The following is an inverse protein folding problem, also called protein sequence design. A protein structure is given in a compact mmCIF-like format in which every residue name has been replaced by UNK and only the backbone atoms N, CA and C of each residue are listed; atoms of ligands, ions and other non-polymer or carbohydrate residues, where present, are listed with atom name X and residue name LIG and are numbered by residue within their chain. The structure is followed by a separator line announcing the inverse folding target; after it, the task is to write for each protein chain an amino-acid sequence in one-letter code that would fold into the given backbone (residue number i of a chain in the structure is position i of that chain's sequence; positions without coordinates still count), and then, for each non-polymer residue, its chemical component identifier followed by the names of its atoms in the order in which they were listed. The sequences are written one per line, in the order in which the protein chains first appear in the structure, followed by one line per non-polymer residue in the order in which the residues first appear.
data_IF_492747573048
#
_entry.id   IF_492747573048
#
_cell.length_a   1.000
_cell.length_b   1.000
_cell.length_c   1.000
_cell.angle_alpha   90.00
_cell.angle_beta   90.00
_cell.angle_gamma   90.00
#
_symmetry.space_group_name_H-M   'P 1'
#
loop_
_entity.id
_entity.type
_entity.pdbx_description
1 polymer ?
#
# COMPACT_ATOMS: atom_id res chain seq x y z
N UNK A 1 14.78 17.54 11.93
CA UNK A 1 13.69 18.57 12.08
C UNK A 1 14.31 18.45 10.45
N UNK A 2 15.53 18.36 9.24
CA UNK A 2 15.65 18.18 8.46
C UNK A 2 15.06 16.94 7.65
N UNK A 3 14.66 15.80 8.13
CA UNK A 3 14.34 14.67 8.02
C UNK A 3 12.90 14.72 7.87
N UNK A 4 12.43 15.89 8.43
CA UNK A 4 10.73 16.20 8.52
C UNK A 4 10.38 16.99 7.23
N UNK A 5 11.57 17.90 6.58
CA UNK A 5 11.51 18.76 5.51
C UNK A 5 11.31 18.09 4.12
N UNK A 6 12.01 17.43 3.76
CA UNK A 6 11.86 16.36 2.94
C UNK A 6 11.19 14.91 3.16
N UNK A 7 10.40 15.28 3.64
CA UNK A 7 9.56 13.74 4.35
C UNK A 7 7.90 14.40 3.96
N UNK A 8 7.73 15.57 3.81
CA UNK A 8 6.19 16.68 3.73
C UNK A 8 6.19 17.45 2.40
N UNK A 9 7.03 17.92 1.82
CA UNK A 9 6.75 18.98 0.61
C UNK A 9 7.63 17.85 -0.53
N UNK A 10 6.42 17.85 -1.49
CA UNK A 10 6.77 17.14 -3.06
C UNK A 10 7.49 17.98 -3.58
N UNK A 11 8.75 17.02 -4.18
CA UNK A 11 9.51 17.67 -5.09
C UNK A 11 9.48 18.56 -5.91
N UNK A 12 7.51 18.44 -6.89
CA UNK A 12 7.15 19.23 -7.36
C UNK A 12 6.55 20.62 -6.42
N UNK A 13 6.82 20.73 -5.26
CA UNK A 13 6.15 21.81 -4.85
C UNK A 13 7.24 22.23 -4.29
N UNK A 14 8.25 22.12 -4.09
CA UNK A 14 9.85 22.35 -4.14
C UNK A 14 10.10 23.25 -5.19
N UNK A 15 10.22 22.60 -6.34
CA UNK A 15 10.40 23.32 -7.66
C UNK A 15 9.38 24.37 -8.19
N UNK A 16 7.98 24.19 -7.76
CA UNK A 16 7.37 25.13 -8.32
C UNK A 16 7.74 26.93 -6.92
N UNK A 17 7.72 26.58 -5.84
CA UNK A 17 8.17 27.67 -5.08
C UNK A 17 9.06 28.08 -5.22
N UNK A 18 10.05 27.59 -5.83
CA UNK A 18 11.38 28.20 -6.14
C UNK A 18 12.33 28.07 -5.14
N UNK A 19 12.43 26.86 -4.34
CA UNK A 19 13.27 26.98 -2.86
C UNK A 19 14.53 25.76 -3.91
N UNK A 20 14.36 25.48 -4.51
CA UNK A 20 15.18 24.15 -5.37
C UNK A 20 16.93 24.14 -4.97
N UNK A 21 17.35 25.68 -4.50
CA UNK A 21 19.22 25.10 -4.94
C UNK A 21 19.95 25.17 -3.64
N UNK A 22 18.96 25.02 -2.43
CA UNK A 22 19.47 24.15 -1.31
C UNK A 22 18.78 22.59 -1.29
N UNK A 23 19.56 21.62 -1.06
CA UNK A 23 19.32 19.90 -0.46
C UNK A 23 19.97 18.56 -1.48
N UNK A 24 21.39 18.82 -1.28
CA UNK A 24 22.05 17.45 -1.79
C UNK A 24 23.21 17.05 -1.03
N UNK A 25 22.80 17.24 0.40
CA UNK A 25 23.69 16.95 1.78
C UNK A 25 23.22 15.66 2.53
N UNK A 26 22.32 14.76 1.83
CA UNK A 26 20.99 13.83 3.11
C UNK A 26 22.18 12.34 2.70
N UNK A 27 22.84 12.28 2.18
CA UNK A 27 23.58 10.60 2.21
C UNK A 27 24.63 10.61 3.45
N UNK A 28 25.48 11.24 3.32
CA UNK A 28 26.26 12.00 4.44
C UNK A 28 25.98 12.15 5.91
N UNK A 29 24.82 12.48 5.56
CA UNK A 29 23.98 12.61 7.17
C UNK A 29 23.55 11.33 7.76
N UNK A 30 22.64 10.35 6.97
CA UNK A 30 22.05 9.87 7.06
C UNK A 30 23.07 8.68 7.19
N UNK A 31 24.09 8.53 6.80
CA UNK A 31 25.33 7.44 7.08
C UNK A 31 25.67 7.80 8.66
N UNK A 32 26.26 9.47 8.87
CA UNK A 32 26.67 9.21 10.32
C UNK A 32 25.34 8.98 11.33
N UNK A 33 24.62 9.36 11.19
CA UNK A 33 23.24 9.43 12.03
C UNK A 33 23.08 8.01 12.32
N UNK A 34 23.29 7.27 11.28
CA UNK A 34 23.39 5.56 11.23
C UNK A 34 24.67 4.49 12.47
N UNK A 35 26.14 5.30 11.69
CA UNK A 35 26.98 4.80 12.40
C UNK A 35 26.88 5.27 13.98
N UNK A 36 26.35 6.53 14.20
CA UNK A 36 26.50 7.13 16.06
C UNK A 36 25.36 6.13 16.53
N UNK A 37 24.56 5.28 16.02
CA UNK A 37 23.43 4.34 16.88
C UNK A 37 23.66 3.15 16.68
N UNK A 38 24.35 2.61 15.62
CA UNK A 38 25.14 1.35 15.45
C UNK A 38 26.53 0.88 15.02
N UNK A 39 27.72 1.42 15.67
CA UNK A 39 28.85 1.67 15.33
C UNK A 39 29.58 0.74 14.66
N UNK A 40 28.86 -0.67 15.30
CA UNK A 40 29.38 -2.24 14.61
C UNK A 40 29.24 -2.57 12.92
N UNK A 41 27.80 -1.32 12.88
CA UNK A 41 27.48 -2.20 11.43
C UNK A 41 27.84 -0.90 10.14
N UNK A 42 28.99 -0.62 10.09
CA UNK A 42 29.65 -0.15 9.57
C UNK A 42 29.10 -0.36 8.15
N UNK A 43 28.11 0.30 7.51
CA UNK A 43 28.69 -0.01 5.35
C UNK A 43 29.68 0.68 5.52
N UNK A 44 30.65 -0.65 4.86
CA UNK A 44 31.49 -0.86 3.86
C UNK A 44 31.25 -1.67 2.65
N UNK A 45 30.07 -1.28 2.26
CA UNK A 45 29.41 -1.36 1.04
C UNK A 45 30.28 -0.61 0.24
N UNK A 46 31.54 -1.20 0.03
CA UNK A 46 32.37 -0.87 -1.29
C UNK A 46 32.17 0.66 -1.66
N UNK A 47 33.28 1.92 -1.44
CA UNK A 47 33.48 2.91 -1.93
C UNK A 47 34.47 2.34 -3.14
N UNK A 48 35.06 1.50 -3.32
CA UNK A 48 35.66 0.95 -4.56
C UNK A 48 35.04 -0.49 -4.83
N UNK A 49 34.48 -0.39 -6.70
CA UNK A 49 34.17 -1.64 -7.17
C UNK A 49 35.61 -1.65 -7.79
N UNK A 50 35.98 -3.03 -7.58
CA UNK A 50 37.37 -3.63 -8.73
C UNK A 50 37.25 -3.01 -9.66
N UNK A 51 38.05 -2.37 -10.17
CA UNK A 51 38.70 -1.67 -11.87
C UNK A 51 37.61 -0.44 -11.82
N UNK A 52 36.76 0.35 -11.28
CA UNK A 52 36.08 1.39 -11.56
C UNK A 52 36.68 2.35 -10.11
N UNK A 53 37.32 2.41 -9.14
CA UNK A 53 37.95 3.10 -8.33
C UNK A 53 36.85 3.74 -7.59
N UNK A 54 36.81 4.92 -6.66
CA UNK A 54 35.73 5.51 -5.92
C UNK A 54 34.75 5.97 -6.58
N UNK A 55 33.46 5.31 -6.61
CA UNK A 55 32.17 5.47 -7.06
C UNK A 55 31.82 6.73 -6.95
N UNK A 56 31.04 7.75 -7.49
CA UNK A 56 30.58 9.12 -7.61
C UNK A 56 29.10 9.76 -6.76
N UNK A 57 29.72 10.28 -5.93
CA UNK A 57 29.15 10.85 -4.48
C UNK A 57 27.53 11.34 -5.09
N UNK A 58 26.97 11.67 -6.43
CA UNK A 58 25.97 11.77 -6.95
C UNK A 58 25.52 11.53 -8.31
N UNK A 59 23.99 10.75 -8.77
CA UNK A 59 23.50 10.32 -9.50
C UNK A 59 24.23 11.53 -11.26
N UNK A 60 23.52 12.60 -10.73
CA UNK A 60 23.50 13.73 -12.09
C UNK A 60 25.01 13.74 -12.86
N UNK A 61 26.51 13.39 -11.91
CA UNK A 61 27.64 13.05 -12.49
C UNK A 61 27.58 11.77 -13.40
N UNK A 62 27.54 10.69 -12.91
CA UNK A 62 27.10 9.59 -13.81
C UNK A 62 26.15 9.74 -15.02
N UNK A 63 25.16 10.32 -15.10
CA UNK A 63 24.74 10.87 -16.62
C UNK A 63 25.50 11.78 -16.83
N UNK A 64 26.05 12.73 -16.92
CA UNK A 64 27.33 13.39 -17.54
C UNK A 64 28.78 12.81 -17.91
N UNK A 65 28.28 11.09 -16.93
CA UNK A 65 29.92 11.07 -17.57
C UNK A 65 30.57 10.66 -19.01
N UNK A 66 31.97 11.22 -18.72
CA UNK A 66 32.38 10.06 -20.43
C UNK A 66 32.47 9.43 -20.86
N UNK A 67 31.81 8.55 -21.84
CA UNK A 67 31.74 7.37 -22.64
C UNK A 67 32.36 6.31 -21.60
N UNK A 68 33.97 6.70 -21.91
CA UNK A 68 35.11 5.61 -21.26
C UNK A 68 34.98 5.42 -19.99
N UNK A 69 34.09 6.04 -19.29
CA UNK A 69 33.80 5.56 -17.73
C UNK A 69 32.46 4.79 -18.21
N UNK A 70 31.68 4.88 -18.51
CA UNK A 70 30.33 4.20 -18.97
C UNK A 70 31.45 2.69 -19.48
N UNK A 71 32.13 2.43 -20.18
CA UNK A 71 32.62 1.47 -21.40
C UNK A 71 33.57 0.65 -19.77
N UNK A 72 34.22 1.17 -19.16
CA UNK A 72 35.07 0.92 -17.66
C UNK A 72 34.35 0.19 -16.75
N UNK A 73 33.17 0.69 -16.40
CA UNK A 73 31.75 0.46 -15.38
C UNK A 73 31.04 -1.01 -16.09
N UNK A 74 31.11 -0.83 -17.67
CA UNK A 74 30.36 -2.13 -18.55
C UNK A 74 31.33 -3.10 -18.50
N UNK A 75 32.97 -3.21 -18.72
CA UNK A 75 34.07 -4.06 -18.59
C UNK A 75 34.11 -4.74 -17.71
N UNK A 76 34.10 -3.78 -16.30
CA UNK A 76 33.97 -4.31 -14.85
C UNK A 76 33.00 -5.38 -14.27
N UNK A 77 31.67 -4.97 -14.41
CA UNK A 77 30.74 -5.74 -14.54
C UNK A 77 30.55 -7.01 -14.93
N UNK A 78 30.93 -6.95 -16.42
CA UNK A 78 30.55 -8.29 -17.16
C UNK A 78 31.88 -8.92 -16.97
N UNK A 79 32.87 -8.63 -16.37
CA UNK A 79 34.09 -9.23 -15.99
C UNK A 79 34.51 -9.74 -13.99
N UNK A 80 33.45 -9.11 -13.82
CA UNK A 80 33.50 -9.72 -12.12
C UNK A 80 32.65 -10.75 -11.97
N UNK A 81 33.75 -11.70 -11.22
CA UNK A 81 33.23 -12.85 -10.47
C UNK A 81 32.51 -12.81 -9.72
N UNK A 82 31.94 -14.03 -9.07
CA UNK A 82 31.22 -14.62 -7.71
C UNK A 82 31.61 -13.91 -6.79
N UNK A 83 33.09 -13.70 -6.50
CA UNK A 83 33.92 -13.14 -4.99
C UNK A 83 33.47 -12.03 -5.29
N UNK A 84 33.95 -11.19 -6.41
CA UNK A 84 33.72 -9.27 -6.56
C UNK A 84 32.59 -9.14 -5.86
N UNK A 85 30.74 -9.63 -6.72
CA UNK A 85 29.99 -9.48 -6.45
C UNK A 85 29.29 -9.69 -5.46
N UNK A 86 30.06 -10.94 -4.65
CA UNK A 86 29.67 -10.62 -2.61
C UNK A 86 30.30 -10.04 -2.56
N UNK A 87 30.99 -9.98 -2.54
CA UNK A 87 31.87 -8.84 -1.73
C UNK A 87 31.56 -7.31 -1.84
N UNK A 88 31.06 -7.20 -3.02
CA UNK A 88 29.48 -5.27 -2.62
C UNK A 88 28.44 -5.96 -3.27
N UNK A 89 27.82 -6.47 -2.66
CA UNK A 89 26.58 -6.54 -3.23
C UNK A 89 25.59 -5.88 -4.22
N UNK A 90 25.71 -4.69 -2.79
CA UNK A 90 24.60 -3.51 -3.17
C UNK A 90 25.59 -2.94 -4.61
N UNK A 91 26.52 -2.37 -4.11
CA UNK A 91 27.28 -1.61 -5.30
C UNK A 91 26.89 -2.08 -7.14
N UNK A 92 27.69 -3.75 -6.55
CA UNK A 92 27.38 -4.33 -8.11
C UNK A 92 25.74 -4.41 -8.29
N UNK A 93 24.54 -4.81 -7.54
CA UNK A 93 23.53 -4.87 -8.16
C UNK A 93 22.69 -3.01 -8.44
N UNK A 94 23.27 -2.38 -8.07
CA UNK A 94 23.11 -0.79 -8.73
C UNK A 94 23.39 -0.64 -9.86
N UNK A 95 25.30 -0.94 -10.10
CA UNK A 95 26.18 -0.92 -11.00
C UNK A 95 25.43 -1.55 -12.22
N UNK A 96 25.24 -2.94 -12.17
CA UNK A 96 24.75 -3.48 -12.95
C UNK A 96 23.35 -3.16 -13.29
N UNK A 97 22.29 -2.73 -12.53
CA UNK A 97 21.22 -2.40 -12.71
C UNK A 97 20.96 -0.63 -13.61
N UNK A 98 22.04 0.05 -13.32
CA UNK A 98 21.93 1.65 -14.33
C UNK A 98 22.73 1.20 -15.77
N UNK A 99 23.83 0.27 -15.63
CA UNK A 99 24.03 -0.31 -17.08
C UNK A 99 23.44 -0.82 -17.96
N UNK A 100 22.50 -1.44 -16.98
CA UNK A 100 21.44 -2.47 -18.12
C UNK A 100 20.07 -1.37 -18.57
N UNK A 101 20.29 0.09 -17.59
CA UNK A 101 19.13 0.89 -18.30
C UNK A 101 19.49 1.38 -19.35
N UNK A 102 21.07 2.02 -19.91
CA UNK A 102 21.39 2.54 -20.35
C UNK A 102 22.28 1.46 -21.63
N UNK A 103 21.91 -0.17 -21.77
CA UNK A 103 22.43 -0.63 -22.58
C UNK A 103 21.52 -0.94 -23.62
N UNK A 104 21.66 -0.60 -24.97
CA UNK A 104 20.94 -1.03 -25.85
C UNK A 104 20.77 -2.51 -26.70
N UNK A 105 22.36 -3.00 -26.10
CA UNK A 105 21.81 -4.43 -26.66
C UNK A 105 21.28 -5.39 -25.92
N UNK A 106 20.02 -6.42 -25.68
CA UNK A 106 19.29 -6.99 -24.81
C UNK A 106 19.79 -8.25 -24.69
N UNK A 107 21.06 -8.68 -25.15
CA UNK A 107 21.56 -9.90 -24.60
C UNK A 107 22.64 -9.12 -23.81
N UNK A 108 23.22 -8.53 -24.24
CA UNK A 108 24.23 -7.55 -22.51
C UNK A 108 23.62 -6.91 -21.53
N UNK A 109 22.11 -6.42 -21.92
CA UNK A 109 21.28 -5.66 -20.87
C UNK A 109 20.85 -7.00 -20.23
N UNK A 110 20.67 -7.96 -20.70
CA UNK A 110 19.83 -9.32 -19.60
C UNK A 110 20.84 -10.36 -18.85
N UNK A 111 22.15 -10.23 -19.40
CA UNK A 111 23.33 -10.61 -18.73
C UNK A 111 23.45 -9.82 -17.54
N UNK A 112 23.36 -8.19 -17.54
CA UNK A 112 23.95 -7.40 -16.50
C UNK A 112 22.30 -7.27 -15.62
N UNK A 113 21.35 -7.49 -15.98
CA UNK A 113 20.01 -7.56 -14.80
C UNK A 113 20.29 -9.02 -14.16
N UNK A 114 20.93 -10.07 -14.99
CA UNK A 114 20.69 -11.45 -14.32
C UNK A 114 22.38 -11.30 -13.31
N UNK A 115 23.25 -10.40 -13.46
CA UNK A 115 23.90 -9.95 -12.60
C UNK A 115 23.72 -9.30 -11.24
N UNK A 116 22.65 -8.27 -11.49
CA UNK A 116 22.30 -7.31 -10.17
C UNK A 116 21.03 -8.22 -9.45
N UNK A 117 20.76 -9.13 -10.51
CA UNK A 117 19.81 -10.28 -9.26
C UNK A 117 20.46 -11.06 -8.77
N UNK A 118 21.80 -11.82 -9.07
CA UNK A 118 22.48 -12.80 -8.45
C UNK A 118 23.47 -11.61 -7.20
N UNK A 119 23.90 -10.56 -7.45
CA UNK A 119 24.19 -9.66 -6.86
C UNK A 119 23.24 -9.96 -5.73
N UNK A 120 21.89 -9.56 -5.52
CA UNK A 120 21.40 -8.76 -4.59
C UNK A 120 20.56 -10.51 -3.92
N UNK A 121 20.50 -11.59 -4.89
CA UNK A 121 20.48 -12.64 -3.66
C UNK A 121 21.28 -12.90 -2.71
N UNK A 122 21.99 -12.28 -2.82
CA UNK A 122 23.06 -12.70 -1.50
C UNK A 122 22.77 -12.10 0.22
N UNK A 123 21.72 -11.19 -0.39
CA UNK A 123 21.25 -10.78 0.96
C UNK A 123 19.64 -11.70 1.90
N UNK A 124 19.29 -12.41 0.57
CA UNK A 124 18.51 -12.85 0.51
C UNK A 124 18.68 -14.23 2.00
N UNK A 125 20.09 -14.77 1.39
CA UNK A 125 20.46 -16.36 2.29
C UNK A 125 20.77 -15.46 3.24
N UNK A 126 21.02 -14.59 4.06
CA UNK A 126 21.55 -13.83 5.32
C UNK A 126 20.26 -13.54 5.94
N UNK A 127 19.31 -14.15 5.56
CA UNK A 127 18.05 -13.30 6.50
C UNK A 127 18.52 -11.98 7.05
N UNK A 128 18.85 -11.02 6.28
CA UNK A 128 19.31 -9.60 6.37
C UNK A 128 18.35 -8.33 6.47
N UNK A 129 17.72 -8.06 7.83
CA UNK A 129 16.75 -6.78 7.21
C UNK A 129 17.14 -5.81 6.11
N UNK A 130 18.70 -5.91 6.28
CA UNK A 130 19.33 -4.54 5.49
C UNK A 130 18.53 -5.19 3.77
N UNK A 131 18.61 -5.89 3.12
CA UNK A 131 17.39 -6.48 2.08
C UNK A 131 16.59 -5.85 1.73
N UNK A 132 15.66 -6.10 2.59
CA UNK A 132 14.55 -5.29 2.85
C UNK A 132 14.53 -3.42 2.57
N UNK A 133 15.65 -3.35 3.98
CA UNK A 133 16.08 -1.42 3.78
C UNK A 133 16.49 -0.93 2.45
N UNK A 134 16.85 -1.82 2.17
CA UNK A 134 17.92 -1.11 0.64
C UNK A 134 17.12 -1.30 -0.39
N UNK A 135 15.77 -2.60 -0.59
CA UNK A 135 14.91 -1.94 -1.41
C UNK A 135 13.53 -1.73 -1.32
N UNK A 136 13.18 -0.88 -0.15
CA UNK A 136 12.56 -0.06 0.44
C UNK A 136 13.15 1.15 0.55
N UNK A 137 14.19 1.43 0.94
CA UNK A 137 14.73 2.78 0.73
C UNK A 137 15.07 3.75 -0.54
N UNK A 138 15.96 2.17 -1.53
CA UNK A 138 16.52 2.28 -2.80
C UNK A 138 15.21 2.01 -4.14
N UNK A 139 14.07 1.93 -3.40
CA UNK A 139 12.78 1.69 -4.19
C UNK A 139 12.64 2.68 -5.34
N UNK A 140 12.86 3.40 -5.14
CA UNK A 140 12.68 5.04 -6.32
C UNK A 140 13.87 5.02 -7.34
N UNK A 141 14.93 4.44 -6.87
CA UNK A 141 15.85 4.00 -7.96
C UNK A 141 15.78 2.44 -8.85
N UNK A 142 15.20 1.60 -7.99
CA UNK A 142 14.97 0.03 -8.63
C UNK A 142 13.59 -0.31 -8.44
N UNK A 143 12.60 0.53 -8.01
CA UNK A 143 11.25 0.63 -9.21
C UNK A 143 11.35 0.55 -11.10
N UNK A 144 12.34 1.99 -10.83
CA UNK A 144 12.01 2.28 -12.36
C UNK A 144 12.67 1.04 -13.16
N UNK A 145 13.84 0.50 -12.52
CA UNK A 145 14.52 -0.89 -13.23
C UNK A 145 14.00 -2.15 -13.20
N UNK A 146 13.51 -2.09 -11.83
CA UNK A 146 12.45 -3.53 -11.81
C UNK A 146 11.34 -3.21 -12.99
N UNK A 147 10.87 -2.02 -12.90
CA UNK A 147 9.60 -2.17 -13.52
C UNK A 147 9.69 -2.17 -15.12
N UNK A 148 10.83 -1.77 -15.60
CA UNK A 148 11.20 -1.59 -16.42
C UNK A 148 12.08 -2.73 -17.50
N UNK A 149 12.58 -3.74 -16.46
CA UNK A 149 12.81 -5.48 -16.78
C UNK A 149 11.42 -6.22 -16.82
N UNK A 150 10.26 -5.58 -16.35
CA UNK A 150 8.92 -5.90 -16.37
C UNK A 150 8.37 -4.92 -17.63
N UNK A 151 8.61 -3.70 -18.06
CA UNK A 151 7.96 -3.03 -19.32
C UNK A 151 8.43 -3.46 -20.52
N UNK A 152 9.85 -4.03 -20.53
CA UNK A 152 9.92 -4.78 -22.06
C UNK A 152 9.79 -5.50 -22.65
N UNK A 153 8.60 -5.93 -22.86
CA UNK A 153 8.08 -6.43 -24.01
C UNK A 153 8.20 -5.53 -24.72
N UNK A 154 8.92 -5.58 -25.57
CA UNK A 154 8.82 -4.54 -26.83
C UNK A 154 7.88 -4.97 -27.89
N UNK A 155 7.37 -5.50 -28.11
CA UNK A 155 6.17 -6.06 -28.74
C UNK A 155 4.70 -4.63 -28.55
N UNK A 156 4.90 -3.93 -27.32
CA UNK A 156 3.61 -3.41 -26.75
C UNK A 156 3.26 -1.83 -27.14
N UNK A 157 4.62 -1.54 -27.36
CA UNK A 157 4.82 0.21 -27.52
C UNK A 157 4.49 1.43 -26.81
N UNK A 158 4.96 0.76 -25.25
CA UNK A 158 4.97 1.41 -23.85
C UNK A 158 6.03 2.25 -23.28
N UNK A 159 6.90 2.54 -24.39
CA UNK A 159 8.40 3.02 -23.47
C UNK A 159 8.61 4.73 -24.17
N UNK A 160 8.74 5.48 -22.56
CA UNK A 160 8.90 6.86 -22.42
C UNK A 160 7.93 7.41 -21.62
N UNK A 161 7.14 6.94 -21.15
CA UNK A 161 6.13 7.54 -20.15
C UNK A 161 6.58 7.93 -18.60
N UNK A 162 6.53 9.43 -17.98
CA UNK A 162 6.70 9.30 -16.72
C UNK A 162 6.14 8.81 -16.36
N UNK A 163 6.40 8.56 -15.08
CA UNK A 163 5.42 7.29 -13.89
C UNK A 163 4.12 8.65 -13.53
N UNK A 164 3.44 7.66 -13.67
CA UNK A 164 2.32 8.09 -13.80
C UNK A 164 1.42 9.02 -12.31
N UNK A 165 1.83 10.14 -12.15
CA UNK A 165 0.94 10.72 -11.01
C UNK A 165 -0.16 11.18 -11.05
N UNK A 166 -0.58 9.98 -11.48
CA UNK A 166 -2.46 9.76 -11.50
C UNK A 166 -2.37 8.70 -9.80
N UNK A 167 -2.87 9.77 -8.73
CA UNK A 167 -3.21 9.26 -7.50
C UNK A 167 -4.71 8.90 -7.22
N UNK A 168 -5.64 9.10 -7.96
CA UNK A 168 -6.66 9.24 -7.98
C UNK A 168 -7.43 10.50 -8.90
N UNK A 169 -9.14 9.88 -8.93
CA UNK A 169 -9.33 10.40 -10.79
C UNK A 169 -10.91 11.48 -10.04
N UNK A 170 -10.80 12.79 -10.35
CA UNK A 170 -11.43 13.61 -10.34
C UNK A 170 -13.00 13.49 -10.51
N UNK A 171 -12.82 12.91 -12.01
CA UNK A 171 -14.08 12.75 -12.61
C UNK A 171 -14.63 11.56 -12.54
N UNK A 172 -14.42 10.56 -11.62
CA UNK A 172 -14.92 9.19 -11.81
C UNK A 172 -13.86 8.44 -12.05
N UNK A 173 -14.48 6.77 -11.64
CA UNK A 173 -13.67 5.94 -12.48
C UNK A 173 -12.22 5.64 -11.64
N UNK A 174 -11.28 4.38 -11.51
CA UNK A 174 -10.44 4.18 -11.12
C UNK A 174 -8.85 4.43 -11.71
N UNK A 175 -7.97 4.96 -10.58
CA UNK A 175 -7.21 5.07 -11.45
C UNK A 175 -6.03 4.19 -12.15
N UNK A 176 -5.74 4.10 -13.31
CA UNK A 176 -4.88 3.03 -14.01
C UNK A 176 -3.41 3.87 -14.67
N UNK A 177 -2.71 3.34 -13.33
CA UNK A 177 -1.55 3.89 -13.55
C UNK A 177 -0.51 3.47 -14.47
N UNK A 178 -0.55 2.13 -15.27
CA UNK A 178 -0.46 1.80 -16.53
C UNK A 178 -0.84 2.57 -17.59
N UNK A 179 -1.65 3.00 -17.82
CA UNK A 179 -2.26 3.63 -19.03
C UNK A 179 -2.54 5.57 -18.62
N UNK A 180 -1.98 5.46 -17.36
CA UNK A 180 -2.20 7.01 -16.84
C UNK A 180 -3.57 7.47 -17.55
N UNK A 181 -4.23 7.16 -16.69
CA UNK A 181 -5.88 7.55 -16.92
C UNK A 181 -6.85 6.87 -16.65
N UNK A 182 -8.09 7.35 -16.04
CA UNK A 182 -8.75 7.38 -15.46
C UNK A 182 -9.71 6.05 -15.62
N UNK A 183 -10.37 5.02 -15.57
CA UNK A 183 -11.11 3.68 -16.13
C UNK A 183 -12.22 3.74 -14.83
N UNK A 184 -13.19 3.53 -15.70
CA UNK A 184 -14.56 2.85 -14.84
C UNK A 184 -14.17 0.90 -14.93
N UNK A 185 -13.44 0.56 -14.15
CA UNK A 185 -13.02 -0.64 -13.47
C UNK A 185 -14.38 -1.59 -12.87
N UNK A 186 -15.35 -1.16 -12.81
CA UNK A 186 -16.64 -1.32 -12.71
C UNK A 186 -18.16 -1.16 -13.19
N UNK A 187 -17.78 -2.56 -14.09
CA UNK A 187 -18.77 -2.24 -15.37
C UNK A 187 -20.83 -2.28 -15.27
N UNK A 188 -21.01 -2.78 -14.28
CA UNK A 188 -22.24 -3.89 -14.10
C UNK A 188 -23.06 -2.08 -13.68
N UNK A 189 -24.06 -1.86 -13.85
CA UNK A 189 -25.08 -1.17 -13.49
C UNK A 189 -25.56 -1.32 -12.17
N UNK A 190 -25.18 -0.28 -11.25
CA UNK A 190 -25.65 -0.34 -9.63
C UNK A 190 -27.08 0.23 -9.42
N UNK A 191 -27.49 0.09 -8.27
CA UNK A 191 -28.79 0.92 -7.74
C UNK A 191 -27.84 1.29 -6.34
N UNK A 192 -28.74 2.70 -6.32
CA UNK A 192 -28.22 3.35 -5.04
C UNK A 192 -28.64 2.17 -3.58
N UNK A 193 -27.65 2.45 -2.42
CA UNK A 193 -27.51 1.46 -1.36
C UNK A 193 -27.21 1.81 -0.28
N UNK A 194 -27.74 1.79 1.19
CA UNK A 194 -27.18 2.23 1.73
C UNK A 194 -25.93 1.39 2.29
N UNK A 195 -24.59 1.98 2.32
CA UNK A 195 -23.25 1.21 3.25
C UNK A 195 -22.82 1.94 4.13
N UNK A 196 -22.30 0.92 4.89
CA UNK A 196 -21.61 1.25 5.96
C UNK A 196 -20.24 0.96 6.19
N UNK A 197 -19.53 1.80 6.76
CA UNK A 197 -17.68 1.40 6.43
C UNK A 197 -17.23 1.43 7.54
N UNK A 198 -16.56 0.56 8.39
CA UNK A 198 -16.04 -0.16 9.70
C UNK A 198 -14.84 0.16 9.82
N UNK A 199 -14.10 1.27 10.29
CA UNK A 199 -12.20 1.43 10.39
C UNK A 199 -12.39 0.79 12.19
N UNK A 200 -11.79 -0.21 12.30
CA UNK A 200 -11.24 -0.45 13.56
C UNK A 200 -10.48 -0.20 14.15
N UNK A 201 -10.16 0.25 15.19
CA UNK A 201 -8.53 0.25 15.96
C UNK A 201 -8.53 1.26 17.25
N UNK A 202 -7.38 0.69 17.73
CA UNK A 202 -7.63 0.91 19.36
C UNK A 202 -6.69 2.55 19.56
N UNK A 203 -6.03 2.75 18.53
CA UNK A 203 -5.59 4.19 18.06
C UNK A 203 -6.52 5.46 18.50
N UNK A 204 -6.13 6.20 19.05
CA UNK A 204 -6.83 7.55 19.07
C UNK A 204 -6.71 7.95 17.62
N UNK A 205 -7.36 9.05 16.94
CA UNK A 205 -7.38 9.79 15.67
C UNK A 205 -7.06 11.32 16.39
N UNK A 206 -6.09 11.58 15.40
CA UNK A 206 -5.58 12.80 15.87
C UNK A 206 -6.62 13.62 14.99
N UNK A 207 -6.65 15.35 15.39
CA UNK A 207 -7.60 16.04 14.53
C UNK A 207 -7.33 17.11 13.59
N UNK A 208 -7.87 16.67 12.24
CA UNK A 208 -7.86 17.43 11.01
C UNK A 208 -7.72 18.43 10.65
N UNK A 209 -7.65 19.48 11.90
CA UNK A 209 -8.45 21.22 11.60
C UNK A 209 -7.36 22.27 10.42
N UNK A 210 -6.37 21.38 10.40
CA UNK A 210 -5.83 22.44 9.36
C UNK A 210 -4.67 21.59 8.22
N UNK A 211 -4.02 22.57 7.58
CA UNK A 211 -3.03 21.27 6.69
C UNK A 211 -1.91 21.38 7.62
N UNK A 212 -1.68 22.02 8.42
CA UNK A 212 -0.44 21.71 9.31
C UNK A 212 -0.83 20.23 10.30
N UNK A 213 -2.47 20.18 10.68
CA UNK A 213 -2.59 18.69 11.35
C UNK A 213 -2.46 17.88 10.22
N UNK A 214 -2.92 17.82 8.98
CA UNK A 214 -2.93 16.65 7.90
C UNK A 214 -1.88 16.38 7.65
N UNK A 215 -0.49 17.60 7.14
CA UNK A 215 0.82 16.75 7.34
C UNK A 215 1.42 16.28 8.41
N UNK A 216 0.95 16.17 9.48
CA UNK A 216 1.56 15.84 10.81
C UNK A 216 0.56 14.62 11.30
N UNK A 217 -0.91 14.26 10.92
CA UNK A 217 -1.68 13.24 10.72
C UNK A 217 -0.86 11.65 10.94
N UNK A 218 -1.06 10.78 11.57
CA UNK A 218 -0.29 9.45 11.08
C UNK A 218 -1.39 9.05 10.41
N UNK A 219 -0.87 8.06 9.78
CA UNK A 219 -1.69 6.80 8.52
C UNK A 219 -3.22 6.56 9.15
N UNK A 220 -3.36 6.04 10.38
CA UNK A 220 -4.74 5.69 10.91
C UNK A 220 -5.75 6.58 10.51
N UNK A 221 -4.89 8.07 11.37
CA UNK A 221 -6.41 8.90 10.87
C UNK A 221 -5.97 9.51 9.73
N UNK A 222 -4.66 10.02 8.87
CA UNK A 222 -4.87 10.00 7.37
C UNK A 222 -6.32 8.92 6.40
N UNK A 223 -6.04 7.89 6.65
CA UNK A 223 -6.99 6.67 6.20
C UNK A 223 -8.58 7.34 6.64
N UNK A 224 -8.67 7.47 7.64
CA UNK A 224 -10.00 7.32 8.24
C UNK A 224 -10.43 9.00 7.60
N UNK A 225 -9.21 10.28 7.46
CA UNK A 225 -10.22 11.30 6.58
C UNK A 225 -10.08 11.52 5.14
N UNK A 226 -9.35 10.22 4.56
CA UNK A 226 -9.31 9.86 3.06
C UNK A 226 -11.05 9.01 2.97
N UNK A 227 -11.34 8.06 3.45
CA UNK A 227 -12.26 7.14 3.50
C UNK A 227 -13.60 7.84 4.32
N UNK A 228 -13.64 9.27 5.17
CA UNK A 228 -14.82 9.94 5.24
C UNK A 228 -15.06 10.77 4.18
N UNK A 229 -13.81 11.29 3.44
CA UNK A 229 -14.57 12.30 2.52
C UNK A 229 -14.97 11.64 1.34
N UNK A 230 -14.54 10.03 1.08
CA UNK A 230 -15.07 9.04 -0.04
C UNK A 230 -16.34 8.72 0.45
N UNK A 231 -16.87 8.88 1.86
CA UNK A 231 -17.96 8.26 2.38
C UNK A 231 -19.13 9.23 2.09
N UNK A 232 -18.53 10.68 2.17
CA UNK A 232 -19.36 11.63 1.78
C UNK A 232 -19.94 11.64 0.47
N UNK A 233 -18.98 11.51 -0.69
CA UNK A 233 -19.56 11.72 -1.36
C UNK A 233 -20.42 10.78 -2.41
N UNK A 234 -20.49 10.06 -1.47
CA UNK A 234 -21.65 9.02 -1.90
C UNK A 234 -22.79 8.55 -1.01
N UNK A 235 -22.95 9.58 0.09
CA UNK A 235 -24.08 9.56 1.12
C UNK A 235 -23.49 8.14 2.37
N UNK A 236 -22.39 7.30 2.23
CA UNK A 236 -22.37 6.35 3.16
C UNK A 236 -22.06 6.82 4.96
N UNK A 237 -22.53 6.07 5.70
CA UNK A 237 -22.41 6.23 6.51
C UNK A 237 -20.39 5.75 6.96
N UNK A 238 -19.91 6.45 7.66
CA UNK A 238 -18.77 5.70 8.16
C UNK A 238 -18.27 6.11 9.86
N UNK A 239 -17.92 4.87 10.24
CA UNK A 239 -17.76 4.94 11.70
C UNK A 239 -16.45 4.45 11.99
N UNK A 240 -15.39 5.32 12.98
CA UNK A 240 -14.10 5.32 13.46
C UNK A 240 -14.31 4.20 14.89
N UNK A 241 -13.79 2.83 15.17
CA UNK A 241 -14.53 2.04 16.42
C UNK A 241 -13.68 2.00 17.13
N UNK A 242 -13.12 2.26 18.12
CA UNK A 242 -12.45 1.82 19.02
C UNK A 242 -12.99 0.51 20.36
N UNK A 243 -12.65 -0.80 19.87
CA UNK A 243 -13.29 -1.46 20.19
C UNK A 243 -13.06 -1.87 21.73
N UNK A 244 -13.90 -2.78 22.45
CA UNK A 244 -13.93 -2.58 23.77
C UNK A 244 -13.33 -4.54 23.65
N UNK A 245 -12.18 -4.64 24.71
CA UNK A 245 -11.83 -5.93 24.63
C UNK A 245 -12.81 -6.92 25.41
N UNK A 246 -13.59 -6.25 26.54
CA UNK A 246 -14.63 -7.45 26.87
C UNK A 246 -15.25 -7.80 26.33
N UNK A 247 -16.03 -7.01 25.36
CA UNK A 247 -17.87 -7.50 24.17
C UNK A 247 -17.07 -7.60 22.66
N UNK A 248 -16.10 -7.25 22.46
CA UNK A 248 -15.59 -7.19 21.05
C UNK A 248 -14.32 -8.56 20.57
N UNK A 249 -13.26 -8.55 21.47
CA UNK A 249 -12.27 -9.33 21.49
C UNK A 249 -12.09 -10.13 22.48
N UNK A 250 -12.93 -10.78 23.80
CA UNK A 250 -12.55 -11.66 25.09
C UNK A 250 -11.89 -12.87 24.06
N UNK A 251 -10.53 -12.89 25.30
CA UNK A 251 -9.33 -13.21 25.05
C UNK A 251 -8.62 -13.65 24.00
N UNK A 252 -9.13 -12.88 22.69
CA UNK A 252 -8.22 -12.78 21.33
C UNK A 252 -7.51 -11.45 21.13
N UNK A 253 -6.88 -11.41 19.78
CA UNK A 253 -6.40 -10.36 19.26
C UNK A 253 -7.24 -9.16 19.08
N UNK A 254 -6.50 -8.14 19.21
CA UNK A 254 -7.47 -6.96 18.85
C UNK A 254 -7.78 -6.86 17.42
N UNK A 255 -7.07 -7.68 16.24
CA UNK A 255 -7.52 -7.76 15.02
C UNK A 255 -8.76 -9.04 14.70
N UNK A 256 -9.02 -9.20 15.55
CA UNK A 256 -10.46 -10.06 15.50
C UNK A 256 -11.56 -9.13 15.61
N UNK A 257 -11.17 -8.16 16.74
CA UNK A 257 -13.08 -7.23 16.71
C UNK A 257 -13.32 -6.63 15.65
N UNK A 258 -12.94 -6.43 14.47
CA UNK A 258 -13.23 -6.21 13.54
C UNK A 258 -14.53 -7.02 12.76
N UNK A 259 -14.91 -7.98 12.77
CA UNK A 259 -15.74 -8.88 12.70
C UNK A 259 -17.07 -8.95 13.56
N UNK A 260 -16.46 -8.90 14.71
CA UNK A 260 -17.51 -8.61 15.69
C UNK A 260 -18.37 -7.49 15.88
N UNK A 261 -17.21 -6.46 15.40
CA UNK A 261 -18.08 -4.72 15.72
C UNK A 261 -18.84 -4.81 14.45
N UNK A 262 -18.55 -5.70 13.40
CA UNK A 262 -19.49 -5.47 11.95
C UNK A 262 -20.70 -6.27 12.40
N UNK A 263 -20.70 -7.67 13.01
CA UNK A 263 -21.55 -8.35 13.24
C UNK A 263 -22.57 -7.27 14.10
N UNK A 264 -21.81 -6.44 14.92
CA UNK A 264 -23.46 -5.82 16.34
C UNK A 264 -23.81 -4.99 15.52
N UNK A 265 -23.06 -4.20 14.75
CA UNK A 265 -23.43 -2.40 13.88
C UNK A 265 -23.99 -3.15 13.24
N UNK A 266 -24.19 -4.17 12.16
CA UNK A 266 -25.14 -4.77 10.77
C UNK A 266 -26.77 -4.96 11.93
N UNK A 267 -26.65 -5.79 12.96
CA UNK A 267 -27.55 -6.35 13.64
C UNK A 267 -28.30 -5.39 14.31
N UNK A 268 -27.56 -4.06 15.31
CA UNK A 268 -28.02 -2.92 15.71
C UNK A 268 -29.07 -2.05 14.32
N UNK A 269 -28.30 -1.73 13.29
CA UNK A 269 -29.07 -0.67 12.49
C UNK A 269 -30.00 -1.64 11.39
N UNK A 270 -30.09 -2.57 10.91
CA UNK A 270 -30.81 -3.04 10.69
C UNK A 270 -30.40 -3.09 8.39
N UNK A 271 -31.20 -3.65 7.51
CA UNK A 271 -30.83 -3.45 6.33
C UNK A 271 -31.16 -2.54 5.93
N UNK A 272 -32.25 -1.83 6.73
CA UNK A 272 -32.73 -0.64 5.98
C UNK A 272 -31.78 0.85 5.90
N UNK A 273 -31.25 0.71 7.08
CA UNK A 273 -29.81 1.88 7.34
C UNK A 273 -29.00 1.21 6.57
N UNK A 274 -28.30 0.46 6.64
CA UNK A 274 -27.16 -0.93 6.60
C UNK A 274 -27.69 -2.16 5.59
N UNK A 275 -27.34 -1.80 4.29
CA UNK A 275 -27.90 -3.03 3.35
C UNK A 275 -26.44 -3.77 3.10
N UNK A 276 -25.31 -2.80 3.65
CA UNK A 276 -23.77 -3.42 3.72
C UNK A 276 -23.04 -3.15 4.36
N UNK A 277 -22.23 -3.83 4.96
CA UNK A 277 -21.31 -3.33 6.16
C UNK A 277 -19.97 -3.68 5.49
N UNK A 278 -18.86 -2.77 5.53
CA UNK A 278 -17.79 -3.07 4.69
C UNK A 278 -16.63 -2.52 5.45
N UNK A 279 -15.43 -3.81 6.08
CA UNK A 279 -14.36 -3.20 7.03
C UNK A 279 -13.45 -2.61 6.07
N UNK A 280 -12.69 -2.21 6.22
CA UNK A 280 -11.52 -1.41 6.11
C UNK A 280 -10.57 -1.47 7.38
N UNK A 281 -9.35 -1.86 6.66
CA UNK A 281 -8.54 -1.38 7.66
C UNK A 281 -8.05 -0.02 7.87
N UNK A 282 -6.61 0.24 8.59
CA UNK A 282 -6.72 1.71 9.58
C UNK A 282 -5.41 1.52 8.40
N UNK A 283 -4.65 0.91 7.84
CA UNK A 283 -3.46 1.10 6.78
C UNK A 283 -3.90 0.74 5.52
N UNK A 284 -5.73 0.76 5.42
CA UNK A 284 -5.97 1.16 4.35
C UNK A 284 -7.04 1.94 3.49
N UNK A 285 -7.04 2.66 2.23
CA UNK A 285 -7.64 3.26 2.00
C UNK A 285 -8.54 3.52 0.33
N UNK A 286 -9.82 3.62 0.32
CA UNK A 286 -10.76 3.70 -1.02
C UNK A 286 -9.50 4.82 -1.78
N UNK A 287 -8.98 4.60 -2.97
CA UNK A 287 -8.27 4.81 -3.90
C UNK A 287 -9.17 5.66 -5.04
N UNK A 288 -10.25 4.28 -5.49
CA UNK A 288 -10.99 4.81 -6.33
C UNK A 288 -11.68 5.56 -6.04
N UNK A 289 -12.70 6.75 -7.34
CA UNK A 289 -14.02 6.98 -7.06
C UNK A 289 -15.16 6.71 -7.60
N UNK A 290 -15.18 5.48 -7.70
CA UNK A 290 -16.20 4.73 -7.90
C UNK A 290 -17.07 4.06 -6.62
N UNK A 291 -18.70 4.39 -6.41
CA UNK A 291 -18.89 4.24 -5.61
C UNK A 291 -18.74 2.91 -5.19
N UNK A 292 -19.18 2.25 -3.92
CA UNK A 292 -18.89 0.89 -3.22
C UNK A 292 -20.32 0.43 -3.58
N UNK A 293 -21.31 1.05 -4.44
CA UNK A 293 -22.48 0.14 -4.97
C UNK A 293 -22.01 -0.31 -6.15
N UNK A 294 -21.03 -0.32 -7.13
CA UNK A 294 -20.69 -0.57 -8.50
C UNK A 294 -19.83 -2.09 -7.69
N UNK A 295 -19.09 -1.76 -7.40
CA UNK A 295 -18.00 -2.85 -6.34
C UNK A 295 -19.24 -4.06 -6.18
N UNK A 296 -20.18 -3.26 -5.16
CA UNK A 296 -21.31 -4.40 -4.52
C UNK A 296 -22.16 -4.90 -6.17
N UNK A 297 -22.31 -4.43 -6.71
CA UNK A 297 -22.85 -4.63 -8.23
C UNK A 297 -22.00 -5.70 -8.78
N UNK A 298 -20.82 -5.52 -9.29
CA UNK A 298 -19.41 -6.55 -10.28
C UNK A 298 -18.96 -7.93 -9.64
N UNK A 299 -19.47 -7.99 -8.24
CA UNK A 299 -18.83 -9.08 -7.51
C UNK A 299 -20.36 -9.70 -7.26
N UNK A 300 -21.66 -9.24 -7.51
CA UNK A 300 -23.09 -10.27 -7.35
C UNK A 300 -22.95 -9.89 -5.86
N UNK A 301 -22.99 -9.28 -5.24
CA UNK A 301 -23.53 -8.88 -3.45
C UNK A 301 -25.03 -8.30 -4.07
N UNK A 302 -25.12 -7.77 -5.00
CA UNK A 302 -26.58 -7.66 -4.92
C UNK A 302 -27.45 -8.61 -5.29
N UNK A 303 -26.39 -9.96 -5.60
CA UNK A 303 -27.96 -11.12 -6.33
C UNK A 303 -27.97 -12.28 -5.59
N UNK A 304 -26.76 -12.51 -5.84
CA UNK A 304 -26.45 -14.35 -4.55
C UNK A 304 -24.77 -14.27 -4.13
N UNK A 305 -24.48 -13.09 -3.92
CA UNK A 305 -23.39 -13.29 -2.96
C UNK A 305 -23.65 -13.00 -1.75
N UNK A 306 -23.01 -13.18 -0.19
CA UNK A 306 -23.38 -12.85 0.63
C UNK A 306 -21.95 -11.76 1.38
N UNK A 307 -20.52 -12.18 0.27
CA UNK A 307 -19.51 -11.80 1.09
C UNK A 307 -19.21 -11.43 0.19
N UNK A 308 -17.68 -10.59 -0.11
CA UNK A 308 -16.61 -10.17 -0.99
C UNK A 308 -15.04 -9.99 -0.23
N UNK A 309 -14.16 -10.31 0.27
CA UNK A 309 -12.67 -10.22 0.21
C UNK A 309 -12.05 -10.20 -0.72
N UNK A 310 -10.91 -9.10 -0.51
CA UNK A 310 -10.08 -8.91 -1.08
C UNK A 310 -9.22 -9.81 -0.99
N UNK A 311 -7.69 -10.07 -1.89
CA UNK A 311 -7.29 -11.32 -1.80
C UNK A 311 -6.10 -10.72 -2.19
N UNK A 312 -5.02 -11.79 -1.40
CA UNK A 312 -3.40 -11.72 -0.81
C UNK A 312 -2.76 -12.40 -1.65
N UNK A 313 -1.53 -12.23 -2.11
CA UNK A 313 -0.42 -13.32 -2.64
C UNK A 313 0.45 -13.24 -1.62
N UNK A 314 0.58 -14.55 -0.48
CA UNK A 314 1.70 -14.99 0.06
C UNK A 314 3.30 -15.63 -0.96
N UNK A 315 3.86 -15.06 -0.93
CA UNK A 315 5.20 -15.00 -1.37
C UNK A 315 5.70 -16.88 -0.66
N UNK A 316 5.78 -16.42 0.45
CA UNK A 316 6.47 -17.10 1.61
C UNK A 316 5.64 -18.09 1.58
N UNK A 317 4.26 -18.99 0.96
CA UNK A 317 3.78 -19.99 1.02
C UNK A 317 3.91 -20.66 -0.50
N UNK A 318 5.25 -20.22 -0.90
CA UNK A 318 5.92 -21.23 -2.15
C UNK A 318 5.60 -22.82 -2.71
N UNK A 319 5.47 -23.37 -0.98
CA UNK A 319 4.68 -24.90 -0.62
C UNK A 319 3.33 -25.40 -1.43
N UNK A 320 2.48 -24.22 -1.63
CA UNK A 320 1.44 -24.09 -2.13
C UNK A 320 0.90 -24.29 -3.21
N UNK A 321 1.97 -23.51 -4.29
CA UNK A 321 2.15 -23.06 -5.30
C UNK A 321 1.22 -21.56 -5.63
N UNK A 322 1.46 -20.88 -4.93
CA UNK A 322 1.44 -19.65 -5.18
C UNK A 322 -0.40 -19.08 -5.08
N UNK A 323 -1.09 -19.87 -4.56
CA UNK A 323 -2.29 -19.72 -3.95
C UNK A 323 -2.38 -18.27 -3.90
N UNK A 324 -3.35 -17.68 -4.30
CA UNK A 324 -3.99 -16.28 -3.55
C UNK A 324 -5.00 -16.81 -2.07
N UNK A 325 -5.15 -16.05 -1.00
CA UNK A 325 -5.41 -16.10 0.04
C UNK A 325 -6.22 -14.98 0.41
N UNK A 326 -8.18 -15.31 0.98
CA UNK A 326 -8.38 -13.72 1.46
C UNK A 326 -7.47 -13.27 2.45
N UNK A 327 -7.80 -11.74 2.07
CA UNK A 327 -7.19 -10.70 3.04
C UNK A 327 -8.40 -9.62 4.13
N UNK A 328 -8.65 -9.89 4.98
CA UNK A 328 -9.42 -9.33 6.01
C UNK A 328 -9.55 -8.06 6.33
N UNK A 329 -8.01 -7.34 6.07
CA UNK A 329 -8.40 -6.12 5.43
C UNK A 329 -8.99 -4.82 4.67
N UNK A 330 -9.77 -5.91 3.57
CA UNK A 330 -10.92 -5.18 2.92
C UNK A 330 -11.89 -6.69 3.16
N UNK A 331 -13.22 -6.34 3.13
CA UNK A 331 -14.20 -7.50 2.63
C UNK A 331 -15.63 -6.17 3.01
N UNK A 332 -16.32 -6.82 2.26
CA UNK A 332 -17.86 -6.13 2.51
C UNK A 332 -18.68 -7.20 2.46
N UNK A 333 -19.69 -7.28 3.48
CA UNK A 333 -20.72 -8.19 3.51
C UNK A 333 -22.01 -7.53 3.63
N UNK A 334 -23.36 -8.64 2.89
CA UNK A 334 -24.55 -8.28 2.61
C UNK A 334 -25.36 -8.23 4.43
N UNK A 335 -26.08 -7.41 4.38
CA UNK A 335 -26.67 -6.92 6.00
C UNK A 335 -27.92 -8.05 5.52
N UNK A 336 -27.99 -9.28 5.95
CA UNK A 336 -29.34 -10.51 5.70
C UNK A 336 -28.91 -10.96 7.04
N UNK A 337 -29.98 -11.64 7.13
CA UNK A 337 -29.38 -12.96 8.33
C UNK A 337 -28.46 -13.87 8.40
N UNK A 338 -28.36 -14.32 6.85
CA UNK A 338 -27.28 -15.35 6.48
C UNK A 338 -26.29 -14.76 6.35
N UNK A 339 -25.56 -13.30 5.98
CA UNK A 339 -24.57 -12.79 5.72
C UNK A 339 -24.14 -12.74 7.31
N UNK A 340 -24.81 -11.86 8.22
CA UNK A 340 -24.33 -11.42 9.48
C UNK A 340 -24.61 -12.63 10.20
N UNK A 341 -25.19 -13.89 10.44
CA UNK A 341 -24.63 -15.24 10.53
C UNK A 341 -23.74 -15.96 10.20
N UNK A 342 -22.61 -16.27 8.61
CA UNK A 342 -21.84 -15.94 8.43
C UNK A 342 -20.62 -15.59 8.93
N UNK A 343 -20.58 -14.00 9.34
CA UNK A 343 -19.47 -13.40 9.81
C UNK A 343 -19.60 -14.08 11.40
N UNK A 344 -21.20 -13.94 12.17
CA UNK A 344 -20.88 -14.54 13.34
C UNK A 344 -19.87 -15.85 13.56
N UNK A 345 -20.09 -16.95 12.23
CA UNK A 345 -19.62 -18.28 12.63
C UNK A 345 -18.53 -18.28 12.22
N UNK A 346 -17.51 -16.98 11.10
CA UNK A 346 -15.88 -16.91 11.43
C UNK A 346 -15.68 -16.57 12.29
N UNK A 347 -16.56 -15.92 13.21
CA UNK A 347 -16.18 -15.22 14.35
C UNK A 347 -15.51 -16.50 15.22
N UNK A 348 -16.58 -17.21 15.59
CA UNK A 348 -16.62 -18.50 16.44
C UNK A 348 -15.98 -19.80 16.07
N UNK A 349 -15.13 -19.44 14.70
CA UNK A 349 -14.28 -21.14 14.27
C UNK A 349 -13.65 -21.54 15.23
N UNK A 350 -12.48 -20.18 15.90
CA UNK A 350 -11.85 -21.14 16.90
C UNK A 350 -12.33 -21.50 18.02
N UNK A 351 -13.19 -21.39 18.56
CA UNK A 351 -14.69 -21.82 19.76
C UNK A 351 -15.19 -23.30 18.74
N UNK A 352 -15.42 -23.16 17.86
CA UNK A 352 -16.03 -24.50 17.22
C UNK A 352 -14.99 -26.00 16.78
N UNK A 353 -13.65 -25.14 16.45
CA UNK A 353 -12.51 -26.47 15.96
C UNK A 353 -11.46 -26.32 16.66
N UNK A 354 -11.11 -27.38 18.12
CA UNK A 354 -9.50 -27.35 18.46
C UNK A 354 -8.67 -26.94 17.57
N UNK A 355 -8.52 -27.35 16.82
CA UNK A 355 -7.34 -27.38 15.58
C UNK A 355 -7.18 -26.11 15.10
N UNK A 356 -7.89 -25.24 15.23
CA UNK A 356 -8.00 -23.55 15.20
C UNK A 356 -7.84 -22.55 16.48
N UNK A 357 -8.20 -23.20 17.65
CA UNK A 357 -8.03 -22.52 18.55
C UNK A 357 -6.82 -21.37 18.95
N UNK A 358 -5.80 -21.96 18.91
CA UNK A 358 -4.80 -21.28 18.80
C UNK A 358 -4.53 -20.04 18.29
N UNK A 359 -5.14 -19.78 16.56
CA UNK A 359 -5.05 -18.77 15.74
C UNK A 359 -5.93 -17.43 16.99
N UNK A 360 -6.91 -17.85 17.91
CA UNK A 360 -7.21 -16.74 18.36
C UNK A 360 -6.37 -15.35 18.88
N UNK A 361 -4.98 -15.78 19.16
CA UNK A 361 -3.69 -15.67 19.88
C UNK A 361 -3.05 -14.47 18.48
N UNK A 362 -2.92 -15.37 17.08
CA UNK A 362 -2.47 -14.67 16.11
C UNK A 362 -3.46 -13.36 15.67
N UNK A 363 -2.31 -12.39 15.02
CA UNK A 363 -3.27 -11.38 14.37
C UNK A 363 -2.22 -10.94 13.26
N UNK A 364 -2.38 -10.41 12.00
CA UNK A 364 -4.36 -10.88 11.62
C UNK A 364 -4.36 -12.24 11.00
N UNK A 365 -3.56 -12.77 11.02
CA UNK A 365 -3.44 -13.72 10.09
C UNK A 365 -4.06 -15.18 10.68
N UNK A 366 -4.50 -15.11 11.98
CA UNK A 366 -5.68 -16.09 12.09
C UNK A 366 -7.09 -16.27 12.43
N UNK A 367 -7.18 -14.71 11.76
CA UNK A 367 -8.96 -14.82 11.31
C UNK A 367 -8.39 -15.14 9.64
N UNK A 368 -7.77 -14.40 8.75
CA UNK A 368 -7.34 -14.78 7.47
C UNK A 368 -7.98 -17.13 7.17
N UNK A 369 -6.66 -17.07 7.67
CA UNK A 369 -6.49 -18.93 8.53
C UNK A 369 -7.80 -19.62 8.74
N UNK A 370 -8.48 -18.92 9.50
CA UNK A 370 -10.16 -19.75 10.04
C UNK A 370 -11.05 -19.19 8.57
N UNK A 371 -10.93 -18.49 7.97
CA UNK A 371 -11.67 -18.49 6.73
C UNK A 371 -11.38 -19.67 5.79
N UNK A 372 -9.86 -19.10 5.33
CA UNK A 372 -9.55 -20.17 4.33
C UNK A 372 -9.67 -21.75 4.57
N UNK A 373 -9.18 -21.80 5.81
CA UNK A 373 -9.40 -23.67 6.26
C UNK A 373 -10.69 -23.91 6.51
N UNK A 374 -11.74 -23.49 7.09
CA UNK A 374 -13.03 -23.58 7.70
C UNK A 374 -14.29 -23.53 6.96
N UNK A 375 -14.04 -21.72 6.57
CA UNK A 375 -15.33 -20.93 5.88
C UNK A 375 -15.31 -21.30 4.69
N UNK A 376 -14.18 -21.27 3.97
CA UNK A 376 -14.21 -21.05 2.47
C UNK A 376 -14.47 -22.53 1.79
N UNK A 377 -13.97 -23.60 2.49
CA UNK A 377 -14.99 -24.49 1.50
C UNK A 377 -16.37 -24.89 1.99
N UNK A 378 -17.23 -24.48 3.12
CA UNK A 378 -18.39 -24.58 3.00
C UNK A 378 -19.10 -23.34 2.72
N UNK A 379 -18.39 -22.04 2.32
CA UNK A 379 -19.42 -20.60 1.79
C UNK A 379 -18.99 -20.50 0.02
N UNK A 380 -17.97 -21.14 -0.16
CA UNK A 380 -17.02 -20.47 -1.68
C UNK A 380 -18.66 -20.30 -2.54
N UNK A 381 -19.60 -21.14 -2.77
CA UNK A 381 -20.77 -20.40 -3.71
C UNK A 381 -21.32 -18.87 -3.50
N UNK A 382 -21.63 -18.44 -1.75
CA UNK A 382 -22.33 -17.44 -1.39
C UNK A 382 -20.48 -16.03 -1.43
N UNK A 383 -19.43 -16.58 -2.18
CA UNK A 383 -18.27 -15.92 -1.39
C UNK A 383 -17.74 -15.14 -2.87
N UNK A 384 -17.63 -13.76 -2.93
CA UNK A 384 -16.62 -13.09 -4.29
C UNK A 384 -15.23 -13.33 -3.83
N UNK A 385 -14.37 -12.73 -4.63
CA UNK A 385 -12.91 -12.95 -4.32
C UNK A 385 -12.52 -11.65 -5.60
N UNK A 386 -11.82 -10.81 -5.03
CA UNK A 386 -11.99 -9.32 -5.62
C UNK A 386 -10.19 -9.47 -5.78
N UNK A 387 -9.56 -9.14 -6.97
CA UNK A 387 -8.57 -9.30 -7.83
C UNK A 387 -7.48 -8.38 -6.89
N UNK A 388 -6.21 -9.16 -6.53
CA UNK A 388 -5.12 -8.02 -6.14
C UNK A 388 -4.78 -7.00 -6.18
N UNK A 389 -4.79 -7.08 -7.92
CA UNK A 389 -4.17 -6.07 -8.50
C UNK A 389 -5.67 -4.70 -8.04
N UNK A 390 -6.78 -4.74 -7.95
CA UNK A 390 -8.00 -3.99 -7.48
C UNK A 390 -7.78 -3.41 -5.92
N UNK A 391 -7.04 -4.75 -4.86
CA UNK A 391 -8.34 -4.23 -3.58
C UNK A 391 -7.17 -4.84 -2.73
N UNK A 392 -5.99 -5.50 -2.80
CA UNK A 392 -4.94 -5.66 -2.00
C UNK A 392 -3.29 -5.61 -2.19
N UNK A 393 -2.62 -5.15 -3.38
CA UNK A 393 -1.23 -5.15 -3.50
C UNK A 393 -1.18 -3.86 -2.81
N UNK A 394 0.21 -3.06 -2.29
CA UNK A 394 1.08 -1.93 -2.22
C UNK A 394 0.69 -0.66 -3.37
N UNK A 395 -0.02 -1.39 -4.64
CA UNK A 395 -0.57 -0.53 -5.80
C UNK A 395 -2.01 -1.00 -6.00
N UNK A 396 -2.88 -1.68 -4.98
CA UNK A 396 -4.32 -1.56 -5.00
C UNK A 396 -4.72 -0.22 -5.62
N UNK A 397 -5.73 -0.29 -7.23
CA UNK A 397 -6.13 0.55 -7.91
C UNK A 397 -7.59 0.88 -7.27
N UNK A 398 -8.62 -0.30 -6.94
CA UNK A 398 -9.39 0.36 -6.45
C UNK A 398 -9.43 0.93 -4.71
N UNK A 399 -9.29 -0.01 -3.68
CA UNK A 399 -8.43 -0.10 -2.59
C UNK A 399 -6.94 -0.12 -2.14
N UNK A 400 -6.33 0.42 -1.55
CA UNK A 400 -4.91 0.60 -1.42
C UNK A 400 -4.94 0.32 0.07
N UNK A 401 -4.26 -1.00 0.31
CA UNK A 401 -3.91 -1.89 1.69
C UNK A 401 -2.51 -1.82 1.74
N UNK A 402 -1.94 -0.97 2.86
CA UNK A 402 -0.25 -0.64 3.35
C UNK A 402 0.47 -1.92 4.28
N UNK A 403 0.08 -3.35 3.71
CA UNK A 403 0.35 -4.36 4.35
C UNK A 403 1.85 -4.36 4.71
N UNK A 404 2.92 -3.86 3.46
CA UNK A 404 4.23 -3.95 3.72
C UNK A 404 4.76 -2.62 4.38
N UNK A 405 3.92 -1.59 4.75
CA UNK A 405 4.48 -0.36 5.14
C UNK A 405 5.30 0.79 4.83
N UNK A 406 5.07 0.75 3.17
CA UNK A 406 5.00 1.76 2.75
C UNK A 406 5.18 3.12 2.73
N UNK A 407 6.80 3.57 3.03
CA UNK A 407 6.96 4.99 3.56
C UNK A 407 6.10 5.88 2.52
N UNK A 408 5.61 5.65 1.43
CA UNK A 408 5.20 6.78 1.03
C UNK A 408 3.42 6.80 1.07
N UNK A 409 2.83 6.11 1.95
CA UNK A 409 1.45 5.81 1.81
C UNK A 409 0.94 7.22 2.49
N UNK A 410 1.92 7.73 3.61
CA UNK A 410 1.07 8.63 4.73
C UNK A 410 0.95 10.12 3.53
N UNK A 411 2.00 10.32 2.29
CA UNK A 411 2.07 11.08 1.66
C UNK A 411 1.00 11.20 0.61
N UNK A 412 0.78 9.65 0.02
CA UNK A 412 -0.40 9.74 -0.68
C UNK A 412 -1.63 9.88 -0.27
N UNK A 413 -1.97 9.42 0.94
CA UNK A 413 -3.76 9.67 1.87
C UNK A 413 -3.80 11.41 1.94
N UNK A 414 -2.19 11.96 1.99
CA UNK A 414 -2.18 13.44 2.06
C UNK A 414 -2.63 14.20 0.64
N UNK A 415 -2.13 13.67 -0.29
CA UNK A 415 -2.37 14.38 -1.69
C UNK A 415 -4.16 13.96 -2.26
N UNK A 416 -4.15 12.54 -2.03
CA UNK A 416 -5.62 12.24 -2.02
C UNK A 416 -6.37 13.29 -1.27
N UNK A 417 -6.60 13.07 0.03
CA UNK A 417 -7.34 14.22 0.88
C UNK A 417 -7.67 15.38 0.72
N UNK A 418 -5.97 15.92 0.30
CA UNK A 418 -6.25 17.47 0.14
C UNK A 418 -7.07 17.56 -1.47
N UNK A 419 -7.01 16.52 -2.05
CA UNK A 419 -7.92 17.19 -3.69
C UNK A 419 -8.57 16.83 -3.75
N UNK A 420 -9.37 15.96 -2.61
CA UNK A 420 -11.11 15.53 -2.61
C UNK A 420 -11.55 16.59 -1.39
N UNK A 421 -11.04 17.59 -0.79
CA UNK A 421 -11.22 18.46 -0.15
C UNK A 421 -11.76 19.82 -1.07
N UNK A 422 -10.06 20.02 -1.92
CA UNK A 422 -10.45 20.81 -2.96
C UNK A 422 -11.53 20.89 -3.80
N UNK A 423 -11.66 19.36 -4.90
CA UNK A 423 -12.61 19.30 -5.48
C UNK A 423 -13.71 19.85 -4.71
N UNK A 424 -14.35 19.40 -3.84
CA UNK A 424 -15.82 19.61 -3.04
C UNK A 424 -16.00 21.24 -2.46
N UNK A 425 -15.15 21.63 -1.62
CA UNK A 425 -15.26 22.91 -0.97
C UNK A 425 -14.26 23.83 -1.29
N UNK A 426 -14.10 23.82 -3.27
CA UNK A 426 -13.08 24.92 -3.89
C UNK A 426 -12.00 25.37 -2.48
N UNK A 427 -11.17 24.47 -1.71
CA UNK A 427 -10.63 24.93 -0.45
C UNK A 427 -9.18 23.57 -0.50
N UNK A 428 -8.45 24.10 -0.25
CA UNK A 428 -6.99 23.33 0.33
C UNK A 428 -7.50 23.28 2.14
N UNK A 429 -7.18 24.13 2.56
CA UNK A 429 -7.13 24.69 3.96
C UNK A 429 -8.80 25.17 4.14
N UNK A 430 -10.03 24.39 4.51
CA UNK A 430 -11.28 25.19 5.12
C UNK A 430 -11.86 24.83 6.25
N UNK A 431 -11.24 26.12 7.69
CA UNK A 431 -11.51 25.93 8.95
C UNK A 431 -13.00 24.81 9.34
N UNK A 432 -13.84 24.92 8.62
CA UNK A 432 -15.19 24.57 9.19
C UNK A 432 -15.45 23.26 8.37
N UNK A 433 -14.43 22.94 7.65
CA UNK A 433 -14.62 21.32 6.53
C UNK A 433 -13.54 20.43 7.77
N UNK A 434 -12.82 20.72 8.55
CA UNK A 434 -11.88 20.24 8.80
C UNK A 434 -11.87 19.75 10.77
N UNK A 435 -13.07 20.53 11.41
CA UNK A 435 -13.48 20.04 12.43
C UNK A 435 -13.76 18.60 12.69
N UNK A 436 -13.64 17.25 12.30
CA UNK A 436 -13.55 16.82 12.27
C UNK A 436 -13.78 15.59 13.44
N UNK A 437 -14.00 16.84 14.48
CA UNK A 437 -14.06 16.35 16.31
C UNK A 437 -14.55 15.40 16.67
N UNK A 438 -14.67 14.28 17.09
CA UNK A 438 -16.12 13.27 17.21
C UNK A 438 -16.02 13.94 18.43
N UNK A 439 -15.91 15.16 19.38
CA UNK A 439 -16.46 15.56 20.50
C UNK A 439 -17.74 15.83 20.57
N UNK A 440 -18.20 16.21 19.43
CA UNK A 440 -19.49 16.82 19.25
C UNK A 440 -20.16 16.35 17.82
N UNK A 441 -20.77 14.86 18.23
CA UNK A 441 -21.98 14.48 17.77
C UNK A 441 -23.32 15.17 17.62
N UNK A 442 -23.44 16.17 17.69
CA UNK A 442 -24.55 17.30 17.24
C UNK A 442 -24.12 17.98 16.18
N UNK A 443 -24.46 16.84 15.50
CA UNK A 443 -24.67 17.49 13.61
C UNK A 443 -25.57 18.37 13.89
N UNK A 444 -25.08 19.56 13.39
CA UNK A 444 -25.97 20.95 13.18
C UNK A 444 -26.47 21.26 12.28
N UNK A 445 -27.76 19.99 12.02
CA UNK A 445 -28.67 19.97 10.85
C UNK A 445 -28.45 21.17 9.69
N UNK A 446 -27.91 20.75 8.47
CA UNK A 446 -27.83 21.04 7.22
C UNK A 446 -29.05 21.03 6.78
N UNK A 447 -30.18 21.66 7.12
CA UNK A 447 -31.25 21.84 5.95
C UNK A 447 -31.18 22.54 4.94
#
# INVERSE_FOLDING_TARGET
DWYYLTYRFPYSLLVETGWAPIIFSTWALLAESFKSSFPDLVWKDCEDVPGVGKLMPDMQAYVTAPTQMWQKMMSSMMGADEDALKRCPLASAFMAGLLSAVEDHDKVRKSLLDLAQFALRHYREKNNFTFANVLLSSWNIFSPIAHTALLLDEKTGLSKKKPCGLLWCPQGGTPNDLLCRCEFAFTKGYRNTTVCIFMVDTRRRSSLRNITSVLNARYWTLSFGVNRAYAHDFGYEIDYVNPDEATHYPGRKVGWAKVKVIVDALRERGPERCAYGVSLDTDAFIRTSEPLAAIIADYGLADNKLIMFSQEYHMENDHEGGKALINGGFFIVRNTPEGVGLLQEWYDVPEMYEDMAHLKKENPQGLNQCWDRKMQPKYAAVTALGEPHLFTAPLGLAVRHNWFKDLRFEQEMQDILLHRLQRRYNCIVCQNVYDWDDSNNTDPGWR
#
